data_IF_697707307960
#
_entry.id   IF_697707307960
#
_cell.length_a   1.000
_cell.length_b   1.000
_cell.length_c   1.000
_cell.angle_alpha   90.00
_cell.angle_beta   90.00
_cell.angle_gamma   90.00
#
_symmetry.space_group_name_H-M   'P 1'
#
loop_
_entity.id
_entity.type
_entity.pdbx_description
1 polymer ?
#
# COMPACT_ATOMS: atom_id res chain seq x y z
N UNK A 1 -7.13 -44.34 4.81
CA UNK A 1 -6.54 -43.70 3.55
C UNK A 1 -7.52 -42.45 3.10
N UNK A 2 -9.38 -42.33 2.73
CA UNK A 2 -9.68 -41.34 2.35
C UNK A 2 -10.13 -40.16 3.67
N UNK A 3 -10.03 -39.96 4.40
CA UNK A 3 -9.84 -39.15 5.65
C UNK A 3 -8.69 -38.23 5.64
N UNK A 4 -8.17 -38.79 5.23
CA UNK A 4 -6.43 -38.27 5.45
C UNK A 4 -6.15 -37.05 4.28
N UNK A 5 -6.30 -37.50 3.56
CA UNK A 5 -6.20 -36.95 1.88
C UNK A 5 -7.11 -35.30 2.38
N UNK A 6 -8.26 -35.62 2.89
CA UNK A 6 -9.24 -34.71 2.94
C UNK A 6 -8.88 -33.78 3.93
N UNK A 7 -8.06 -34.37 4.88
CA UNK A 7 -7.37 -33.16 5.84
C UNK A 7 -6.40 -32.35 5.85
N UNK A 8 -5.20 -33.60 5.09
CA UNK A 8 -3.84 -32.47 4.16
C UNK A 8 -4.28 -31.08 3.27
N UNK A 9 -5.32 -31.47 2.45
CA UNK A 9 -6.42 -31.37 1.83
C UNK A 9 -6.89 -29.44 2.16
N UNK A 10 -7.34 -29.54 3.38
CA UNK A 10 -7.70 -28.42 4.02
C UNK A 10 -6.74 -27.88 5.12
N UNK A 11 -5.66 -28.31 5.10
CA UNK A 11 -4.48 -27.83 5.83
C UNK A 11 -3.44 -26.59 4.54
N UNK A 12 -3.45 -27.08 3.51
CA UNK A 12 -3.05 -26.18 2.07
C UNK A 12 -3.32 -25.00 2.10
N UNK A 13 -5.24 -24.83 2.19
CA UNK A 13 -5.73 -23.73 2.29
C UNK A 13 -5.46 -23.21 3.11
N UNK A 14 -5.03 -23.07 4.28
CA UNK A 14 -5.31 -22.25 5.18
C UNK A 14 -3.72 -21.27 5.34
N UNK A 15 -3.17 -21.33 4.30
CA UNK A 15 -1.37 -20.69 4.43
C UNK A 15 -1.19 -19.49 3.18
N UNK A 16 -2.33 -19.18 2.85
CA UNK A 16 -2.34 -17.83 1.85
C UNK A 16 -2.40 -16.51 3.26
N UNK A 17 -1.12 -16.27 3.84
CA UNK A 17 -0.43 -15.50 4.51
C UNK A 17 0.12 -14.35 3.44
N UNK A 18 -1.15 -13.42 3.02
CA UNK A 18 -0.47 -12.43 2.35
C UNK A 18 0.90 -11.72 2.59
N UNK A 19 2.33 -11.96 2.34
CA UNK A 19 3.18 -12.02 3.37
C UNK A 19 3.93 -10.16 2.67
N UNK A 20 3.27 -9.74 2.85
CA UNK A 20 3.14 -7.97 2.85
C UNK A 20 4.74 -7.31 3.89
N UNK A 21 5.63 -7.46 2.82
CA UNK A 21 7.02 -6.94 3.23
C UNK A 21 6.76 -5.19 3.71
N UNK A 22 8.04 -4.74 4.11
CA UNK A 22 8.93 -3.84 4.43
C UNK A 22 9.93 -3.37 3.13
N UNK A 23 9.56 -2.68 2.27
CA UNK A 23 10.19 -2.36 0.95
C UNK A 23 10.82 -0.94 0.73
N UNK A 24 11.63 -0.78 0.24
CA UNK A 24 12.29 0.76 -0.51
C UNK A 24 11.43 1.82 -0.52
N UNK A 25 11.57 2.88 -0.23
CA UNK A 25 10.17 4.10 -0.26
C UNK A 25 10.36 4.29 -1.67
N UNK A 26 10.97 4.26 -2.25
CA UNK A 26 11.11 4.46 -3.92
C UNK A 26 10.49 3.00 -4.85
N UNK A 27 9.83 1.97 -3.93
CA UNK A 27 9.75 1.25 -4.83
C UNK A 27 8.17 0.35 -4.81
N UNK A 28 7.87 1.25 -3.97
CA UNK A 28 5.99 1.51 -3.79
C UNK A 28 5.74 1.78 -4.97
N UNK A 29 4.70 1.02 -5.34
CA UNK A 29 3.64 1.59 -7.02
C UNK A 29 2.61 2.02 -6.00
N UNK A 30 2.24 2.80 -6.21
CA UNK A 30 0.98 4.06 -6.61
C UNK A 30 -0.24 3.43 -6.77
N UNK A 31 -1.11 4.00 -6.18
CA UNK A 31 -3.12 3.35 -6.49
C UNK A 31 -2.93 4.41 -7.27
N UNK A 32 -3.84 4.05 -8.59
CA UNK A 32 -4.45 5.16 -9.29
C UNK A 32 -5.50 5.71 -8.69
N UNK A 33 -5.89 6.44 -9.10
CA UNK A 33 -6.94 7.32 -8.63
C UNK A 33 -8.05 6.35 -9.14
N UNK A 34 -9.37 6.32 -8.48
CA UNK A 34 -10.34 5.48 -8.89
C UNK A 34 -11.24 5.96 -9.00
N UNK A 35 -11.74 5.33 -10.43
CA UNK A 35 -12.99 6.78 -11.18
C UNK A 35 -14.12 6.53 -9.47
N UNK A 36 -14.89 7.71 -9.44
CA UNK A 36 -15.68 8.11 -8.20
C UNK A 36 -17.05 7.13 -8.37
N UNK A 37 -17.61 6.25 -7.79
CA UNK A 37 -18.28 5.77 -7.75
C UNK A 37 -20.03 5.79 -6.42
N UNK A 38 -19.51 6.49 -5.30
CA UNK A 38 -20.59 6.82 -4.27
C UNK A 38 -20.40 8.45 -4.26
N UNK A 39 -21.45 9.26 -3.49
CA UNK A 39 -21.74 10.57 -3.46
C UNK A 39 -20.37 11.34 -2.64
N UNK A 40 -19.76 10.09 -1.75
CA UNK A 40 -18.60 10.56 -0.87
C UNK A 40 -17.39 10.43 -1.66
N UNK A 41 -17.36 9.61 -2.83
CA UNK A 41 -16.15 9.51 -3.74
C UNK A 41 -15.79 10.70 -4.87
N UNK A 42 -17.11 10.83 -4.93
CA UNK A 42 -17.35 12.16 -6.05
C UNK A 42 -16.88 13.62 -5.30
N UNK A 43 -17.42 13.58 -3.84
CA UNK A 43 -17.13 14.96 -3.40
C UNK A 43 -15.71 14.66 -2.66
N UNK A 44 -14.86 13.39 -2.51
CA UNK A 44 -13.38 13.43 -2.05
C UNK A 44 -12.50 13.85 -2.99
N UNK A 45 -12.67 13.83 -4.54
CA UNK A 45 -12.04 14.01 -5.91
C UNK A 45 -12.38 15.48 -6.36
N UNK A 46 -14.05 16.42 -5.58
CA UNK A 46 -13.83 17.42 -5.65
C UNK A 46 -13.45 18.50 -4.92
N UNK A 47 -13.63 18.26 -3.83
CA UNK A 47 -12.76 18.78 -2.73
C UNK A 47 -11.51 18.39 -2.37
N UNK A 48 -10.68 17.32 -3.06
CA UNK A 48 -9.42 17.40 -3.52
C UNK A 48 -8.35 18.48 -3.08
N UNK A 49 -7.97 19.00 -1.49
CA UNK A 49 -6.96 19.57 -1.69
C UNK A 49 -5.58 20.10 -2.29
N UNK A 50 -5.06 21.25 -2.70
CA UNK A 50 -3.87 21.59 -3.15
C UNK A 50 -3.22 21.73 -1.94
N UNK A 51 -1.77 20.89 -2.19
CA UNK A 51 -0.40 20.87 -1.08
C UNK A 51 0.56 21.77 -1.97
N UNK A 52 1.24 22.24 -1.07
CA UNK A 52 2.53 23.24 -1.23
C UNK A 52 3.70 22.90 -0.29
N UNK A 53 4.74 22.59 -0.64
CA UNK A 53 5.75 21.87 0.02
C UNK A 53 6.85 22.75 0.27
N UNK A 54 7.38 23.39 0.88
CA UNK A 54 7.69 24.61 1.01
C UNK A 54 9.44 24.22 1.07
N UNK A 55 9.56 22.80 2.06
CA UNK A 55 10.57 22.26 2.20
C UNK A 55 10.58 20.90 2.41
N UNK A 56 11.37 19.79 2.73
CA UNK A 56 11.41 18.40 3.19
C UNK A 56 10.56 17.50 1.85
N UNK A 57 10.56 16.39 2.49
CA UNK A 57 10.20 15.31 1.58
C UNK A 57 8.49 15.90 0.70
N UNK A 58 8.33 15.47 -0.78
CA UNK A 58 6.95 15.38 -1.13
C UNK A 58 5.91 13.94 -0.62
N UNK A 59 5.13 14.01 -1.12
CA UNK A 59 3.96 13.02 -0.76
C UNK A 59 4.63 11.85 -1.37
N UNK A 60 4.71 10.55 -1.08
CA UNK A 60 5.41 9.32 -1.80
C UNK A 60 4.19 8.17 -1.18
N UNK A 61 4.29 6.83 -1.75
CA UNK A 61 3.26 6.18 -1.60
C UNK A 61 3.77 5.37 -0.67
N UNK A 62 2.84 5.21 0.48
CA UNK A 62 3.37 4.20 1.47
C UNK A 62 2.68 2.71 1.63
N UNK A 63 2.02 2.27 0.91
CA UNK A 63 1.54 0.77 0.31
C UNK A 63 1.32 0.57 -0.70
N UNK A 64 1.58 -0.14 -1.17
CA UNK A 64 0.70 -1.34 -2.46
C UNK A 64 -0.08 -1.98 -2.70
N UNK A 65 -0.62 -2.53 -4.00
CA UNK A 65 -1.54 -3.33 -3.48
C UNK A 65 -1.35 -5.12 -3.58
N UNK A 66 -0.02 -5.31 -3.09
CA UNK A 66 0.43 -5.99 -2.54
C UNK A 66 0.55 -6.49 -0.96
N UNK A 67 0.26 -5.12 -0.63
CA UNK A 67 0.30 -4.90 0.88
C UNK A 67 1.81 -4.64 1.21
N UNK A 68 2.56 -4.42 0.07
CA UNK A 68 4.10 -3.70 0.76
C UNK A 68 4.05 -2.62 1.48
N UNK A 69 5.15 -2.08 2.44
CA UNK A 69 4.59 -1.55 3.43
C UNK A 69 5.95 -0.32 2.96
N UNK A 70 5.87 1.18 2.60
CA UNK A 70 7.43 1.92 2.73
C UNK A 70 8.26 1.81 3.69
N UNK A 71 9.27 1.25 3.80
CA UNK A 71 10.64 1.71 4.75
C UNK A 71 10.90 2.73 5.28
N UNK A 72 10.72 3.88 4.09
CA UNK A 72 11.56 5.26 4.38
C UNK A 72 12.08 5.21 4.49
N UNK A 73 12.92 6.79 4.35
CA UNK A 73 14.23 7.06 4.96
C UNK A 73 14.72 6.99 6.09
N UNK A 74 16.13 6.98 6.87
CA UNK A 74 16.58 7.55 7.96
C UNK A 74 16.64 8.81 7.52
N UNK A 75 16.42 9.67 8.59
CA UNK A 75 16.38 11.02 8.70
C UNK A 75 17.99 11.23 8.56
N UNK A 76 18.68 11.26 7.75
CA UNK A 76 19.98 12.03 7.62
C UNK A 76 20.19 11.88 6.01
N UNK A 77 21.17 13.15 6.12
CA UNK A 77 21.36 13.86 4.70
C UNK A 77 20.61 15.14 4.63
N UNK A 78 20.34 16.07 3.56
CA UNK A 78 19.58 17.40 3.62
C UNK A 78 18.26 16.91 3.40
N UNK A 79 17.52 17.80 4.22
CA UNK A 79 15.97 17.85 3.86
C UNK A 79 15.39 18.50 2.34
N UNK A 80 16.25 19.02 1.59
CA UNK A 80 16.09 19.72 0.27
C UNK A 80 15.04 20.85 0.54
N UNK A 81 15.67 21.63 -0.28
CA UNK A 81 15.36 23.15 -0.18
C UNK A 81 15.08 23.58 -1.83
#
# INVERSE_FOLDING_TARGET
MKFTCTLLVSALAAIVAVQAGSISHDQVVPFAEPTPSSISEKAAIKFKPQIHISNGCHPYPAVDAAGNTSGGLKPSGSYGA
#
